data_IF_730774770325
#
_entry.id   IF_730774770325
#
_cell.length_a   1.000
_cell.length_b   1.000
_cell.length_c   1.000
_cell.angle_alpha   90.00
_cell.angle_beta   90.00
_cell.angle_gamma   90.00
#
_symmetry.space_group_name_H-M   'P 1'
#
loop_
_entity.id
_entity.type
_entity.pdbx_description
1 polymer ?
#
# COMPACT_ATOMS: atom_id res chain seq x y z
N UNK A 1 6.77 0.10 -16.44
CA UNK A 1 6.74 -1.27 -16.92
C UNK A 1 7.50 -1.32 -18.28
N UNK A 2 8.08 -2.38 -18.80
CA UNK A 2 8.78 -2.51 -19.93
C UNK A 2 7.30 -2.93 -21.30
N UNK A 3 7.03 -1.61 -22.21
CA UNK A 3 5.74 -1.73 -22.97
C UNK A 3 6.15 -2.10 -24.27
N UNK A 4 5.36 -2.89 -25.24
CA UNK A 4 5.67 -3.78 -26.49
C UNK A 4 5.12 -3.04 -27.58
N UNK A 5 5.76 -1.96 -28.23
CA UNK A 5 5.20 -1.41 -29.39
C UNK A 5 3.50 -1.35 -30.03
N UNK A 6 2.76 -1.74 -29.08
CA UNK A 6 1.35 -1.36 -29.71
C UNK A 6 0.71 -0.58 -28.68
N UNK A 7 -0.58 0.18 -28.93
CA UNK A 7 -1.18 1.20 -27.52
C UNK A 7 -1.77 0.72 -26.47
N UNK A 8 -1.69 -0.45 -26.07
CA UNK A 8 -2.90 -1.64 -25.21
C UNK A 8 -3.75 -0.67 -24.77
N UNK A 9 -4.49 -0.14 -26.11
CA UNK A 9 -5.55 0.67 -25.71
C UNK A 9 -6.52 0.27 -24.75
N UNK A 10 -7.23 -1.05 -24.70
CA UNK A 10 -8.11 -1.93 -23.51
C UNK A 10 -7.53 -1.98 -22.39
N UNK A 11 -6.07 -0.99 -21.97
CA UNK A 11 -6.22 -0.91 -20.28
C UNK A 11 -5.34 0.34 -20.35
N UNK A 12 -5.97 1.16 -21.13
CA UNK A 12 -6.04 3.12 -21.03
C UNK A 12 -7.28 3.33 -21.27
N UNK A 13 -7.95 3.70 -20.14
CA UNK A 13 -9.32 4.59 -19.88
C UNK A 13 -9.70 5.59 -20.70
N UNK A 14 -8.74 6.35 -21.06
CA UNK A 14 -8.71 7.75 -21.89
C UNK A 14 -8.90 7.12 -23.46
N UNK A 15 -8.50 6.32 -23.74
CA UNK A 15 -8.29 5.79 -25.06
C UNK A 15 -9.52 4.79 -25.44
N UNK A 16 -9.88 5.02 -26.61
CA UNK A 16 -11.25 4.69 -27.77
C UNK A 16 -11.10 3.98 -28.99
N UNK A 17 -11.06 2.99 -29.32
CA UNK A 17 -11.13 2.56 -31.08
C UNK A 17 -11.92 2.75 -31.45
N UNK A 18 -11.81 4.17 -32.38
CA UNK A 18 -12.85 3.85 -33.82
C UNK A 18 -13.35 2.97 -34.64
N UNK A 19 -11.89 3.18 -35.15
CA UNK A 19 -11.42 2.34 -36.39
C UNK A 19 -10.35 1.31 -36.12
N UNK A 20 -9.74 0.60 -37.10
CA UNK A 20 -8.64 0.45 -37.12
C UNK A 20 -7.43 1.13 -37.27
N UNK A 21 -7.28 2.62 -37.88
CA UNK A 21 -6.69 3.53 -37.91
C UNK A 21 -7.02 4.65 -36.99
N UNK A 22 -8.06 4.88 -36.50
CA UNK A 22 -8.19 6.24 -35.91
C UNK A 22 -8.64 5.34 -34.47
N UNK A 23 -8.11 6.83 -33.46
CA UNK A 23 -8.33 6.55 -31.91
C UNK A 23 -9.17 7.45 -31.39
N UNK A 24 -9.95 7.89 -30.67
CA UNK A 24 -10.61 8.48 -29.83
C UNK A 24 -10.36 8.98 -28.36
N UNK A 25 -9.30 9.64 -28.11
CA UNK A 25 -8.42 10.54 -26.99
C UNK A 25 -9.35 11.62 -25.92
N UNK A 26 -9.28 11.09 -24.61
CA UNK A 26 -9.27 12.14 -23.98
C UNK A 26 -8.71 12.41 -23.21
N UNK A 27 -8.41 13.50 -22.91
CA UNK A 27 -7.45 14.34 -22.05
C UNK A 27 -8.11 15.49 -21.19
N UNK A 28 -8.76 15.35 -20.14
CA UNK A 28 -9.36 15.74 -19.42
C UNK A 28 -10.96 16.25 -20.33
N UNK A 29 -11.17 17.52 -20.38
CA UNK A 29 -12.32 18.51 -21.22
C UNK A 29 -11.92 18.54 -22.93
N UNK A 30 -10.44 17.84 -23.28
CA UNK A 30 -10.17 18.18 -24.44
C UNK A 30 -10.59 16.62 -25.31
N UNK A 31 -11.30 16.24 -26.50
CA UNK A 31 -11.16 14.97 -27.28
C UNK A 31 -10.74 15.02 -28.45
N UNK A 32 -9.52 14.03 -28.57
CA UNK A 32 -9.25 14.25 -29.90
C UNK A 32 -9.26 13.30 -30.84
N UNK A 33 -9.51 13.29 -32.32
CA UNK A 33 -9.41 11.82 -33.17
C UNK A 33 -7.87 11.68 -33.73
N UNK A 34 -7.03 10.86 -33.10
CA UNK A 34 -5.63 10.75 -33.36
C UNK A 34 -5.49 9.44 -34.71
N UNK A 35 -4.66 9.36 -35.66
CA UNK A 35 -4.04 8.57 -36.33
C UNK A 35 -3.61 7.01 -35.37
N UNK A 36 -2.86 5.95 -36.07
CA UNK A 36 -1.88 4.94 -34.75
C UNK A 36 -1.15 5.53 -34.58
N UNK A 37 -0.43 5.96 -35.43
CA UNK A 37 1.09 6.54 -35.49
C UNK A 37 0.99 7.51 -34.26
N UNK A 38 0.52 8.78 -34.40
CA UNK A 38 0.37 9.55 -32.84
C UNK A 38 -0.55 8.95 -31.75
N UNK A 39 -1.33 8.47 -32.14
CA UNK A 39 -1.93 7.89 -30.61
C UNK A 39 -0.85 6.72 -29.90
N UNK A 40 -0.30 6.51 -31.04
CA UNK A 40 0.99 5.47 -30.02
C UNK A 40 2.14 6.52 -29.85
N UNK A 41 2.51 7.71 -30.38
CA UNK A 41 3.55 8.07 -29.87
C UNK A 41 3.05 9.33 -28.56
N UNK A 42 1.55 9.70 -28.72
CA UNK A 42 0.99 10.08 -27.55
C UNK A 42 1.07 9.25 -26.36
N UNK A 43 1.14 8.12 -26.54
CA UNK A 43 0.67 6.95 -25.55
C UNK A 43 2.38 6.94 -24.50
N UNK A 44 3.17 6.82 -25.73
CA UNK A 44 4.73 6.65 -24.87
C UNK A 44 5.20 8.00 -25.02
N UNK A 45 4.51 9.17 -24.67
CA UNK A 45 4.69 10.29 -24.39
C UNK A 45 3.70 10.19 -22.69
N UNK A 46 2.99 10.05 -22.59
CA UNK A 46 1.91 9.82 -21.43
C UNK A 46 2.80 8.88 -20.80
N UNK A 47 3.04 7.49 -21.15
CA UNK A 47 3.97 6.38 -19.98
C UNK A 47 4.85 6.99 -19.32
N UNK A 48 5.63 7.90 -20.04
CA UNK A 48 7.31 8.83 -19.74
C UNK A 48 7.09 9.51 -18.30
N UNK A 49 5.83 10.14 -18.66
CA UNK A 49 5.64 10.92 -17.73
C UNK A 49 4.62 10.42 -16.58
N UNK A 50 4.16 9.43 -16.68
CA UNK A 50 3.49 9.07 -15.89
C UNK A 50 4.42 8.01 -15.10
N UNK A 51 5.10 7.37 -15.55
CA UNK A 51 6.26 6.83 -15.49
C UNK A 51 7.04 7.50 -14.17
N UNK A 52 7.83 8.61 -14.47
CA UNK A 52 8.50 9.60 -13.55
C UNK A 52 7.62 10.18 -12.70
N UNK A 53 6.90 10.83 -12.67
CA UNK A 53 5.82 10.95 -11.61
C UNK A 53 5.23 10.02 -10.72
N UNK A 54 5.19 8.61 -11.36
CA UNK A 54 4.98 7.63 -9.99
C UNK A 54 6.29 7.36 -9.40
N UNK A 55 7.90 7.18 -10.06
CA UNK A 55 8.71 7.25 -9.85
C UNK A 55 9.54 8.73 -8.62
N UNK A 56 8.72 9.30 -8.75
CA UNK A 56 9.52 10.52 -7.96
C UNK A 56 8.46 10.24 -6.50
N UNK A 57 7.14 9.52 -6.84
CA UNK A 57 6.48 9.16 -5.62
C UNK A 57 6.67 8.45 -4.49
N UNK A 58 7.27 7.23 -5.63
CA UNK A 58 7.61 6.17 -4.84
C UNK A 58 9.10 6.56 -4.12
N UNK A 59 9.84 7.74 -4.72
CA UNK A 59 10.99 7.60 -3.83
C UNK A 59 10.91 8.75 -2.85
N UNK A 60 9.78 9.65 -3.10
CA UNK A 60 9.12 10.65 -1.76
C UNK A 60 8.89 9.39 -0.24
N UNK A 61 8.45 8.50 -0.66
CA UNK A 61 7.86 7.36 0.33
C UNK A 61 8.78 6.13 0.57
N UNK A 62 9.72 6.25 0.21
CA UNK A 62 10.71 5.36 0.32
C UNK A 62 11.91 6.56 1.45
N UNK A 63 11.85 7.26 0.88
CA UNK A 63 13.27 8.72 0.89
C UNK A 63 12.68 8.37 3.07
N UNK A 64 11.21 8.79 3.06
CA UNK A 64 10.42 9.50 4.21
C UNK A 64 10.32 7.87 5.28
N UNK A 65 10.24 7.11 4.51
CA UNK A 65 10.20 5.53 4.88
C UNK A 65 8.37 5.36 5.68
N UNK A 66 7.85 5.51 4.30
CA UNK A 66 6.10 6.47 4.90
C UNK A 66 5.16 4.94 4.27
N UNK A 67 5.86 3.97 3.87
CA UNK A 67 4.79 2.46 2.82
C UNK A 67 4.17 1.88 4.27
N UNK A 68 4.85 1.81 5.60
CA UNK A 68 4.13 1.10 6.95
C UNK A 68 3.05 1.75 7.21
N UNK A 69 2.98 3.09 6.99
CA UNK A 69 2.13 3.49 7.98
C UNK A 69 1.11 4.45 6.86
N UNK A 70 -0.50 4.14 7.96
CA UNK A 70 -1.88 4.99 7.15
C UNK A 70 -1.61 6.10 7.14
N UNK A 71 -1.92 7.16 5.56
CA UNK A 71 -1.97 8.21 5.16
C UNK A 71 -3.52 8.80 5.57
N UNK A 72 -3.35 10.00 6.43
CA UNK A 72 -4.25 10.75 6.82
C UNK A 72 -4.73 12.02 6.22
N UNK A 73 -6.06 12.05 5.72
CA UNK A 73 -6.22 13.66 5.13
C UNK A 73 -7.22 14.24 6.18
N UNK A 74 -6.50 15.20 6.73
CA UNK A 74 -7.55 16.20 7.15
C UNK A 74 -7.69 17.26 6.24
N UNK A 75 -8.84 18.04 7.22
CA UNK A 75 -9.63 19.26 5.84
C UNK A 75 -8.67 20.25 5.41
N UNK A 76 -7.25 20.69 6.28
CA UNK A 76 -6.37 21.65 5.46
C UNK A 76 -5.25 20.99 5.36
N UNK A 77 -5.13 19.72 5.47
CA UNK A 77 -3.65 18.84 5.64
C UNK A 77 -3.74 17.39 5.10
N UNK A 78 -2.63 16.85 4.51
CA UNK A 78 -2.32 15.31 4.76
C UNK A 78 -0.71 15.03 5.72
N UNK A 79 -1.02 14.24 5.92
CA UNK A 79 0.04 13.63 6.94
C UNK A 79 -0.06 12.45 7.58
N UNK A 80 0.56 11.11 7.83
CA UNK A 80 0.74 9.72 8.13
C UNK A 80 1.15 9.72 9.51
N UNK A 81 -0.14 8.46 10.31
CA UNK A 81 0.12 7.97 11.32
C UNK A 81 0.88 7.49 11.77
N UNK A 82 1.66 7.70 12.75
CA UNK A 82 2.92 7.24 12.81
C UNK A 82 2.61 5.91 14.33
N UNK A 83 1.15 6.58 15.28
CA UNK A 83 1.44 5.77 16.51
C UNK A 83 -0.40 6.62 17.08
N UNK A 84 -0.76 6.10 18.30
CA UNK A 84 -1.71 6.34 19.08
C UNK A 84 -1.46 6.21 20.13
N UNK A 85 -1.55 7.61 21.36
CA UNK A 85 -1.50 7.21 22.23
C UNK A 85 -3.01 7.70 23.43
N UNK A 86 -2.98 7.55 24.32
CA UNK A 86 -4.36 8.56 25.22
C UNK A 86 -3.87 9.77 25.00
N UNK A 87 -4.89 10.51 25.35
CA UNK A 87 -5.16 12.14 25.75
C UNK A 87 -4.52 12.50 26.62
N UNK A 88 -4.52 11.66 27.79
CA UNK A 88 -3.39 11.63 28.99
C UNK A 88 -1.86 12.22 28.76
N UNK A 89 -1.57 11.00 28.11
CA UNK A 89 0.20 10.97 27.63
C UNK A 89 0.29 11.97 26.80
N UNK A 90 -0.48 12.28 25.97
CA UNK A 90 -0.41 13.62 24.59
C UNK A 90 -0.01 14.72 25.46
N UNK A 91 -1.39 15.13 26.35
CA UNK A 91 -1.32 16.41 27.54
C UNK A 91 0.48 16.54 28.06
N UNK A 92 0.85 15.24 28.43
CA UNK A 92 2.20 15.19 29.32
C UNK A 92 3.01 15.58 28.27
N UNK A 93 3.20 14.71 27.20
CA UNK A 93 4.43 15.41 25.94
C UNK A 93 4.01 17.13 25.55
N UNK A 94 2.72 16.92 25.68
CA UNK A 94 2.41 18.89 25.29
C UNK A 94 3.25 19.33 25.75
N UNK A 95 2.94 19.72 27.60
CA UNK A 95 3.27 20.61 28.38
C UNK A 95 4.94 20.25 28.68
N UNK A 96 5.59 19.17 28.55
CA UNK A 96 7.43 18.67 28.79
C UNK A 96 7.45 19.46 27.31
N UNK A 97 7.23 19.77 25.99
CA UNK A 97 7.96 20.33 24.59
C UNK A 97 7.57 21.74 25.21
N UNK A 98 6.59 22.41 25.66
CA UNK A 98 5.92 23.51 26.29
C UNK A 98 7.63 23.89 27.45
N UNK A 99 7.97 22.84 28.83
CA UNK A 99 8.59 23.07 29.40
C UNK A 99 10.39 23.37 28.59
N UNK A 100 10.76 22.22 27.87
CA UNK A 100 11.93 22.52 27.19
C UNK A 100 11.92 23.01 26.06
N UNK A 101 11.37 24.39 25.68
CA UNK A 101 11.10 25.01 24.48
C UNK A 101 12.68 25.26 24.41
N UNK A 102 13.44 25.36 22.69
CA UNK A 102 14.80 25.36 22.37
C UNK A 102 15.22 26.99 22.67
N UNK A 103 14.20 27.85 23.24
CA UNK A 103 14.84 29.52 23.34
C UNK A 103 14.48 29.34 24.82
N UNK A 104 14.24 28.77 25.89
CA UNK A 104 14.13 28.79 27.16
C UNK A 104 15.13 27.84 28.22
N UNK A 105 16.18 27.10 27.17
CA UNK A 105 17.59 26.68 27.94
C UNK A 105 17.77 25.76 26.91
N UNK A 106 19.49 25.51 27.19
CA UNK A 106 20.42 24.64 26.81
C UNK A 106 20.44 23.03 27.11
N UNK A 107 19.72 22.41 27.88
CA UNK A 107 19.59 21.01 27.85
C UNK A 107 19.65 20.45 26.26
N UNK A 108 19.89 19.07 26.70
CA UNK A 108 19.67 18.06 25.34
C UNK A 108 18.22 17.95 24.71
N UNK A 109 17.56 18.48 25.32
CA UNK A 109 15.80 18.25 25.62
C UNK A 109 15.50 19.89 25.21
N UNK A 110 15.91 20.60 24.98
CA UNK A 110 15.18 21.88 24.69
C UNK A 110 15.88 22.12 22.81
N UNK A 111 14.83 21.33 22.66
CA UNK A 111 14.38 20.99 20.98
C UNK A 111 13.65 20.93 20.68
N UNK A 112 12.21 21.70 21.07
CA UNK A 112 11.09 21.73 21.24
C UNK A 112 10.92 23.62 20.69
N UNK A 113 10.16 24.05 19.63
CA UNK A 113 9.27 24.92 19.62
C UNK A 113 7.48 24.35 19.45
N UNK A 114 6.98 25.02 20.14
CA UNK A 114 5.08 25.26 20.23
C UNK A 114 4.82 25.76 19.19
N UNK A 115 3.91 25.34 18.39
CA UNK A 115 3.19 26.28 17.13
C UNK A 115 1.84 25.61 17.64
N UNK A 116 0.58 26.22 18.25
CA UNK A 116 -0.61 26.01 18.18
C UNK A 116 -0.68 24.61 19.31
N UNK A 117 -1.27 23.36 18.59
CA UNK A 117 -1.88 22.51 19.59
C UNK A 117 -0.38 21.35 18.77
N UNK A 118 0.91 21.91 18.15
CA UNK A 118 1.90 21.05 17.52
C UNK A 118 2.83 20.77 18.24
N UNK A 119 3.14 19.96 17.91
CA UNK A 119 4.92 19.46 19.03
C UNK A 119 5.69 19.57 17.48
N UNK A 120 6.66 20.93 17.16
CA UNK A 120 8.11 20.98 16.04
C UNK A 120 9.19 20.64 16.84
N UNK A 121 9.94 19.91 16.42
CA UNK A 121 11.63 19.23 16.84
C UNK A 121 12.29 20.10 15.93
N UNK A 122 13.02 21.36 16.58
CA UNK A 122 14.00 22.02 15.77
C UNK A 122 14.92 22.49 16.69
N UNK A 123 15.83 23.15 16.61
CA UNK A 123 17.19 24.07 17.42
C UNK A 123 17.28 25.56 16.62
N UNK A 124 16.26 26.15 15.97
CA UNK A 124 15.93 27.21 15.59
C UNK A 124 16.55 27.63 14.33
N UNK A 125 17.30 26.53 14.08
CA UNK A 125 18.27 26.43 12.55
C UNK A 125 17.59 26.06 11.83
N UNK A 126 17.59 24.33 11.76
CA UNK A 126 16.53 23.38 10.98
C UNK A 126 15.61 23.07 11.75
N UNK A 127 14.55 22.33 11.06
CA UNK A 127 13.28 21.85 11.60
C UNK A 127 13.68 20.45 11.17
N UNK A 128 13.20 19.33 12.06
CA UNK A 128 13.87 18.10 12.05
C UNK A 128 12.12 17.51 11.35
N UNK A 129 10.98 17.47 12.71
CA UNK A 129 9.96 16.94 12.21
C UNK A 129 8.63 17.88 12.74
N UNK A 130 7.52 17.69 12.60
CA UNK A 130 6.17 18.56 12.78
C UNK A 130 5.44 17.47 13.00
N UNK A 131 5.12 17.00 14.44
CA UNK A 131 3.65 16.11 15.11
C UNK A 131 2.52 16.66 15.38
N UNK A 132 1.26 16.79 14.98
CA UNK A 132 -0.23 16.75 14.88
C UNK A 132 -1.04 16.02 15.51
N UNK A 133 -1.55 15.97 17.04
CA UNK A 133 -2.96 15.75 17.26
C UNK A 133 -4.38 15.26 16.24
N UNK A 134 -4.28 14.11 16.29
CA UNK A 134 -5.84 14.05 15.64
C UNK A 134 -6.60 13.23 16.67
N UNK A 135 -7.81 13.83 17.31
CA UNK A 135 -8.57 12.58 17.76
C UNK A 135 -9.31 11.61 17.35
N UNK A 136 -9.50 10.46 17.48
CA UNK A 136 -9.17 9.31 16.64
C UNK A 136 -11.56 9.56 16.98
N UNK A 137 -12.22 9.92 17.59
CA UNK A 137 -13.64 10.79 17.02
C UNK A 137 -13.85 11.80 17.65
N UNK A 138 -14.33 12.32 16.24
CA UNK A 138 -14.73 13.56 15.94
C UNK A 138 -15.23 14.59 16.97
N UNK A 139 -16.54 13.52 17.97
CA UNK A 139 -17.90 14.05 18.35
C UNK A 139 -17.35 14.27 19.70
N UNK A 140 -16.56 13.93 20.36
CA UNK A 140 -16.24 13.85 21.87
C UNK A 140 -14.57 13.38 22.50
N UNK A 141 -14.48 15.06 23.17
CA UNK A 141 -13.14 14.56 23.62
C UNK A 141 -13.34 14.81 25.04
N UNK A 142 -13.95 12.82 25.49
CA UNK A 142 -13.32 12.16 26.61
C UNK A 142 -12.57 11.98 27.26
N UNK A 143 -12.35 12.02 28.35
CA UNK A 143 -10.98 11.74 29.44
C UNK A 143 -10.13 10.57 28.51
N UNK A 144 -10.86 9.71 28.22
CA UNK A 144 -10.55 8.23 27.63
C UNK A 144 -10.19 8.49 26.11
N UNK A 145 -10.03 9.41 25.33
CA UNK A 145 -9.93 9.43 24.07
C UNK A 145 -8.65 8.99 23.81
N UNK A 146 -8.69 8.27 22.24
CA UNK A 146 -7.31 7.81 21.46
C UNK A 146 -6.75 9.19 21.22
N UNK A 147 -5.93 9.35 20.77
CA UNK A 147 -5.02 10.70 20.33
C UNK A 147 -4.42 9.84 19.06
N UNK A 148 -4.38 9.86 17.72
CA UNK A 148 -3.47 9.45 16.22
C UNK A 148 -2.06 10.29 16.72
N UNK A 149 -1.00 10.33 16.54
CA UNK A 149 0.23 11.23 16.57
C UNK A 149 0.71 11.43 15.30
N UNK A 150 -0.27 12.39 14.27
CA UNK A 150 0.49 12.66 12.72
C UNK A 150 1.72 12.80 12.52
N UNK A 151 2.37 12.33 11.55
CA UNK A 151 3.54 13.27 11.40
C UNK A 151 3.21 14.32 9.81
N UNK A 152 3.56 15.36 10.23
CA UNK A 152 2.86 16.57 9.07
C UNK A 152 3.82 17.17 8.25
N UNK A 153 3.55 16.81 7.12
CA UNK A 153 4.52 17.09 6.00
C UNK A 153 4.30 18.80 5.44
N UNK A 154 4.53 19.76 5.98
CA UNK A 154 4.81 21.03 5.92
C UNK A 154 5.15 21.92 4.95
N UNK A 155 4.07 22.08 3.99
CA UNK A 155 4.63 22.74 2.31
C UNK A 155 5.83 23.75 2.76
N UNK A 156 5.70 24.26 3.85
CA UNK A 156 7.30 25.12 4.05
C UNK A 156 8.15 24.60 4.12
N UNK A 157 8.24 23.21 4.38
CA UNK A 157 9.58 22.45 5.02
C UNK A 157 9.68 22.37 3.65
N UNK A 158 8.75 21.59 2.99
CA UNK A 158 8.92 21.25 1.39
C UNK A 158 9.80 22.56 0.47
N UNK A 159 8.96 23.82 0.86
CA UNK A 159 10.32 24.62 0.03
C UNK A 159 11.28 25.15 0.42
N UNK A 160 11.87 25.33 1.79
CA UNK A 160 13.02 25.14 1.69
C UNK A 160 13.61 24.22 1.50
N UNK A 161 13.31 22.84 1.35
CA UNK A 161 14.04 21.99 0.86
C UNK A 161 14.78 22.12 -0.69
N UNK A 162 13.84 22.73 -1.50
CA UNK A 162 13.47 23.01 -2.79
C UNK A 162 14.49 24.21 -3.45
N UNK A 163 15.07 24.91 -2.12
CA UNK A 163 15.52 26.41 -2.08
C UNK A 163 16.97 26.21 -2.19
N UNK A 164 17.42 25.12 -1.51
CA UNK A 164 18.84 24.70 -1.34
C UNK A 164 20.06 25.11 -2.54
N UNK A 165 20.76 25.07 -2.32
CA UNK A 165 22.28 25.32 -3.53
C UNK A 165 22.73 24.23 -3.48
N UNK A 166 22.10 22.98 -3.02
CA UNK A 166 22.67 21.85 -2.37
C UNK A 166 21.77 20.53 -3.64
N UNK A 167 22.25 20.08 -4.13
CA UNK A 167 21.56 18.62 -5.32
C UNK A 167 21.16 17.82 -4.67
N UNK A 168 19.31 18.00 -4.68
CA UNK A 168 18.51 17.21 -3.73
C UNK A 168 18.29 17.14 -2.76
N UNK A 169 17.24 17.39 -2.60
CA UNK A 169 15.89 17.57 -1.05
C UNK A 169 16.58 16.24 -0.34
N UNK A 170 16.81 15.62 -0.90
CA UNK A 170 17.07 14.12 -0.20
C UNK A 170 18.42 13.98 0.64
N UNK A 171 19.13 14.85 0.56
CA UNK A 171 20.45 14.85 1.47
C UNK A 171 20.19 15.21 2.61
N UNK A 172 19.11 16.23 2.61
CA UNK A 172 18.79 16.53 3.95
C UNK A 172 17.91 15.49 5.15
N UNK A 173 17.66 13.89 4.28
CA UNK A 173 16.78 13.36 5.20
C UNK A 173 17.90 12.52 5.85
N UNK A 174 17.31 12.51 7.47
CA UNK A 174 17.73 11.51 8.20
C UNK A 174 17.70 12.03 9.49
N UNK A 175 18.46 11.60 10.57
CA UNK A 175 18.74 12.25 11.86
C UNK A 175 19.50 13.49 12.56
N UNK A 176 19.86 13.86 11.28
CA UNK A 176 20.69 15.02 11.33
C UNK A 176 20.06 15.98 10.61
N UNK A 177 19.18 16.06 9.84
CA UNK A 177 18.00 16.77 8.71
C UNK A 177 16.18 16.55 9.77
N UNK A 178 15.96 16.39 8.10
CA UNK A 178 14.59 16.08 8.22
C UNK A 178 14.70 14.50 8.68
N UNK A 179 13.86 14.31 9.89
CA UNK A 179 13.38 13.03 10.49
C UNK A 179 12.32 12.55 9.65
N UNK A 180 12.56 10.80 9.07
CA UNK A 180 12.06 9.92 8.79
C UNK A 180 10.36 9.25 9.23
N UNK A 181 9.69 9.78 9.00
CA UNK A 181 8.23 8.84 9.71
C UNK A 181 8.69 7.79 10.64
N UNK A 182 9.49 6.82 10.16
CA UNK A 182 9.59 5.60 10.65
C UNK A 182 10.42 5.90 11.58
N UNK A 183 11.64 6.67 11.53
CA UNK A 183 12.87 7.52 12.50
C UNK A 183 12.27 7.86 13.69
N UNK A 184 10.70 8.98 13.30
CA UNK A 184 10.42 9.68 14.38
C UNK A 184 9.30 8.94 14.98
N UNK A 185 8.89 8.00 14.67
CA UNK A 185 8.50 6.90 15.57
C UNK A 185 8.93 6.32 16.57
N UNK A 186 10.10 5.65 16.00
CA UNK A 186 11.35 5.36 16.96
C UNK A 186 11.93 6.23 18.16
N UNK A 187 12.23 7.14 17.90
CA UNK A 187 12.39 8.51 18.51
C UNK A 187 11.29 8.57 19.49
N UNK A 188 9.56 8.45 19.33
CA UNK A 188 8.97 8.76 19.92
C UNK A 188 8.86 8.10 21.24
N UNK A 189 8.76 6.28 20.65
CA UNK A 189 8.85 5.13 21.61
C UNK A 189 10.20 4.67 22.50
N UNK A 190 11.25 5.12 22.17
CA UNK A 190 12.43 4.77 22.20
C UNK A 190 13.10 6.22 23.73
N UNK A 191 13.16 7.09 23.20
CA UNK A 191 13.55 8.35 23.62
C UNK A 191 12.76 9.52 24.37
N UNK A 192 11.56 10.26 23.65
CA UNK A 192 10.99 11.24 24.13
C UNK A 192 9.69 10.69 24.82
N UNK A 193 8.96 9.98 24.78
CA UNK A 193 7.62 8.92 25.74
C UNK A 193 8.36 8.55 26.95
N UNK A 194 9.00 7.87 26.82
CA UNK A 194 9.84 7.54 28.58
C UNK A 194 10.10 8.73 29.11
N UNK A 195 11.13 9.34 28.49
CA UNK A 195 11.58 10.56 29.05
C UNK A 195 10.25 11.42 29.65
N UNK A 196 9.09 11.93 29.09
CA UNK A 196 8.52 12.45 29.25
C UNK A 196 7.53 11.85 31.00
N UNK A 197 7.64 10.42 30.87
CA UNK A 197 7.14 9.62 31.86
C UNK A 197 7.89 9.79 32.76
N UNK A 198 9.37 9.60 32.55
CA UNK A 198 10.42 10.13 33.95
C UNK A 198 10.69 11.00 34.14
N UNK A 199 10.19 11.88 33.97
CA UNK A 199 10.26 13.69 34.21
C UNK A 199 8.77 13.39 34.71
N UNK A 200 7.74 12.86 35.01
CA UNK A 200 6.73 13.38 35.39
C UNK A 200 5.69 12.03 36.18
N UNK A 201 6.64 11.05 36.51
CA UNK A 201 6.75 10.41 37.57
C UNK A 201 7.31 10.66 38.63
N UNK A 202 8.17 11.09 38.76
CA UNK A 202 9.45 11.79 39.45
C UNK A 202 8.74 13.21 40.43
N UNK A 203 7.51 13.74 39.88
CA UNK A 203 7.01 14.77 40.32
C UNK A 203 5.56 14.85 40.24
N UNK A 204 4.95 13.52 40.62
CA UNK A 204 3.39 13.14 40.40
C UNK A 204 3.49 11.24 41.11
N UNK A 205 2.22 11.22 41.74
CA UNK A 205 2.28 9.83 42.25
C UNK A 205 2.17 8.92 41.10
N UNK A 206 2.09 9.16 40.34
CA UNK A 206 1.81 8.34 39.23
C UNK A 206 2.95 7.13 38.85
N UNK A 207 2.36 6.26 38.69
CA UNK A 207 3.48 4.78 38.64
C UNK A 207 3.71 5.01 36.85
N UNK A 208 5.42 4.70 36.97
CA UNK A 208 6.14 4.75 35.64
C UNK A 208 5.45 3.52 34.35
N UNK A 209 4.79 2.70 34.84
CA UNK A 209 4.06 1.33 34.62
C UNK A 209 2.72 1.82 34.08
N UNK A 210 1.98 3.20 34.82
CA UNK A 210 0.36 2.92 34.08
C UNK A 210 0.51 4.46 33.10
N UNK A 211 1.58 4.81 33.18
CA UNK A 211 1.46 6.05 31.71
C UNK A 211 2.41 5.17 30.79
N UNK A 212 3.07 4.03 30.66
CA UNK A 212 3.31 3.44 29.51
C UNK A 212 2.41 2.99 29.12
N UNK A 213 1.05 2.43 29.41
CA UNK A 213 -0.01 1.22 29.38
C UNK A 213 -0.58 2.43 28.72
N UNK A 214 -0.32 3.93 28.40
CA UNK A 214 -1.39 4.76 27.57
C UNK A 214 -0.85 4.28 26.10
N UNK A 215 0.27 4.05 25.75
CA UNK A 215 0.73 3.94 24.77
C UNK A 215 -0.02 2.64 23.85
N UNK A 216 -0.98 2.94 23.11
CA UNK A 216 -2.18 2.28 22.05
C UNK A 216 -1.33 1.49 21.13
N UNK A 217 -0.68 0.42 21.40
CA UNK A 217 0.00 -0.49 19.76
C UNK A 217 -0.46 -0.45 18.96
N UNK A 218 0.35 0.33 17.62
CA UNK A 218 0.19 0.38 16.26
C UNK A 218 0.34 -1.10 16.43
N UNK A 219 0.14 -2.55 15.77
CA UNK A 219 0.07 -3.32 15.33
C UNK A 219 0.42 -3.33 13.74
N UNK A 220 1.37 -2.75 13.62
CA UNK A 220 1.67 -2.73 11.50
C UNK A 220 2.94 -3.54 11.71
N UNK A 221 3.12 -4.70 12.06
CA UNK A 221 4.52 -5.54 11.89
C UNK A 221 3.96 -7.13 10.84
N UNK A 222 3.40 -6.33 9.62
CA UNK A 222 3.39 -7.62 8.86
C UNK A 222 5.28 -7.73 8.84
N UNK A 223 5.56 -8.85 8.30
CA UNK A 223 6.99 -9.27 8.03
C UNK A 223 7.58 -8.51 6.56
N UNK A 224 8.59 -8.04 6.14
CA UNK A 224 8.91 -8.08 4.94
C UNK A 224 8.28 -9.00 4.14
N UNK A 225 8.15 -8.94 2.88
CA UNK A 225 7.89 -10.26 1.98
C UNK A 225 8.77 -10.83 1.56
N UNK A 226 10.19 -10.61 1.49
CA UNK A 226 11.78 -11.06 1.42
C UNK A 226 11.51 -11.96 2.58
N UNK A 227 11.01 -11.71 3.95
CA UNK A 227 11.68 -12.56 4.95
C UNK A 227 10.20 -13.45 5.59
N UNK A 228 9.61 -14.00 4.12
CA UNK A 228 8.59 -14.59 4.63
C UNK A 228 8.97 -16.42 4.31
N UNK A 229 9.05 -16.95 5.35
CA UNK A 229 9.38 -18.44 5.40
C UNK A 229 8.11 -18.95 5.58
N UNK A 230 6.81 -18.69 6.00
CA UNK A 230 5.90 -19.46 6.04
C UNK A 230 4.47 -18.64 4.98
N UNK A 231 3.95 -19.96 4.44
CA UNK A 231 3.15 -19.92 2.89
C UNK A 231 1.72 -18.72 3.66
N UNK A 232 1.02 -19.19 4.36
CA UNK A 232 0.29 -18.14 5.43
C UNK A 232 0.78 -16.77 5.48
N UNK A 233 1.78 -16.33 5.55
CA UNK A 233 2.33 -14.59 5.53
C UNK A 233 1.70 -14.16 4.47
N UNK A 234 1.72 -14.99 3.28
CA UNK A 234 1.55 -14.27 1.49
C UNK A 234 -0.21 -13.91 1.71
N UNK A 235 -0.56 -14.71 2.66
CA UNK A 235 -2.07 -14.33 2.60
C UNK A 235 -2.39 -12.58 2.61
N UNK A 236 -2.00 -12.31 3.44
CA UNK A 236 -1.93 -10.84 3.97
C UNK A 236 -1.57 -9.72 2.17
N UNK A 237 -0.58 -10.48 1.81
CA UNK A 237 -0.09 -9.20 0.28
C UNK A 237 -1.02 -9.63 -0.72
N UNK A 238 -2.06 -11.42 -0.66
CA UNK A 238 -2.79 -11.18 -1.88
C UNK A 238 -3.87 -11.06 -1.15
N UNK A 239 -4.27 -10.39 -0.47
CA UNK A 239 -5.70 -9.80 -0.26
C UNK A 239 -5.55 -8.46 -0.12
N UNK A 240 -4.31 -7.82 -0.11
CA UNK A 240 -3.94 -6.35 -0.68
C UNK A 240 -4.57 -6.60 -2.44
N UNK A 241 -3.85 -7.24 -3.16
CA UNK A 241 -3.65 -7.35 -4.39
C UNK A 241 -5.66 -7.84 -4.37
N UNK A 242 -6.20 -8.65 -3.74
CA UNK A 242 -7.12 -8.88 -4.26
C UNK A 242 -8.31 -7.84 -3.72
N UNK A 243 -8.06 -6.92 -3.07
CA UNK A 243 -8.70 -5.45 -2.96
C UNK A 243 -8.56 -5.09 -4.23
N UNK A 244 -7.63 -4.43 -4.34
CA UNK A 244 -7.02 -3.61 -5.44
C UNK A 244 -8.15 -4.02 -6.66
N UNK A 245 -7.41 -5.91 -7.10
CA UNK A 245 -8.56 -5.88 -8.38
C UNK A 245 -9.97 -5.92 -7.98
N UNK A 246 -10.58 -6.08 -7.17
CA UNK A 246 -11.85 -5.92 -7.05
C UNK A 246 -12.49 -4.45 -7.51
N UNK A 247 -11.47 -3.61 -6.76
CA UNK A 247 -11.78 -2.12 -6.88
C UNK A 247 -11.28 -1.48 -8.48
N UNK A 248 -10.36 -1.99 -8.84
CA UNK A 248 -10.25 -1.76 -10.34
C UNK A 248 -11.17 -2.28 -10.91
N UNK A 249 -11.67 -1.93 -12.31
CA UNK A 249 -12.33 -1.93 -12.66
C UNK A 249 -12.33 -2.69 -14.48
N UNK A 250 -11.08 -1.90 -14.84
CA UNK A 250 -10.16 -2.15 -16.60
C UNK A 250 -9.32 -3.43 -16.27
N UNK A 251 -9.00 -3.32 -17.94
CA UNK A 251 -8.16 -4.60 -18.05
C UNK A 251 -6.36 -3.83 -17.64
N UNK A 252 -5.87 -4.55 -17.67
CA UNK A 252 -4.44 -4.87 -17.20
C UNK A 252 -3.59 -5.28 -17.80
N UNK A 253 -2.36 -4.88 -18.01
CA UNK A 253 -1.38 -6.02 -18.65
C UNK A 253 -1.11 -7.08 -18.31
N UNK A 254 -1.60 -7.69 -19.02
CA UNK A 254 -1.25 -9.45 -19.30
C UNK A 254 0.28 -9.55 -18.40
N UNK A 255 0.84 -9.19 -18.72
CA UNK A 255 2.49 -9.29 -18.35
C UNK A 255 2.68 -9.20 -16.89
N UNK A 256 1.64 -8.40 -16.17
CA UNK A 256 1.70 -7.84 -14.59
C UNK A 256 1.83 -9.69 -13.96
N UNK A 257 0.48 -10.27 -14.56
CA UNK A 257 0.09 -11.80 -13.96
C UNK A 257 0.83 -13.14 -14.28
N UNK A 258 1.61 -12.70 -15.68
CA UNK A 258 1.98 -14.20 -16.05
C UNK A 258 3.04 -15.11 -14.95
N UNK A 259 3.58 -14.38 -14.80
CA UNK A 259 4.88 -15.13 -13.25
C UNK A 259 4.05 -15.51 -12.29
N UNK A 260 3.02 -14.30 -11.67
CA UNK A 260 2.25 -14.26 -10.76
C UNK A 260 1.53 -15.64 -11.03
N UNK A 261 0.55 -16.20 -11.98
CA UNK A 261 -0.15 -17.73 -12.33
C UNK A 261 0.61 -18.52 -12.08
N UNK A 262 1.95 -18.41 -13.07
CA UNK A 262 2.52 -19.72 -13.17
C UNK A 262 3.11 -20.00 -12.01
N UNK A 263 3.89 -19.33 -11.20
CA UNK A 263 4.42 -19.49 -9.66
C UNK A 263 3.44 -20.20 -8.75
N UNK A 264 1.87 -19.07 -8.54
CA UNK A 264 1.20 -19.30 -7.63
C UNK A 264 0.74 -20.93 -8.42
N UNK A 265 0.21 -21.02 -8.98
CA UNK A 265 -0.36 -22.70 -9.76
C UNK A 265 0.69 -23.78 -8.90
N UNK A 266 2.01 -23.48 -9.29
CA UNK A 266 2.74 -24.25 -9.31
C UNK A 266 3.07 -24.48 -7.64
N UNK A 267 2.92 -23.78 -6.96
CA UNK A 267 2.54 -23.82 -5.48
C UNK A 267 1.81 -24.75 -4.78
N UNK A 268 0.69 -24.21 -5.79
CA UNK A 268 -0.68 -25.17 -4.44
C UNK A 268 -0.98 -26.18 -5.24
N UNK A 269 0.03 -26.62 -6.70
CA UNK A 269 0.19 -27.81 -7.10
C UNK A 269 -0.23 -28.97 -6.75
N UNK A 270 0.82 -28.99 -5.35
CA UNK A 270 0.80 -30.46 -4.24
C UNK A 270 -0.74 -30.09 -2.93
N UNK A 271 -1.37 -29.12 -3.45
CA UNK A 271 -2.33 -29.53 -2.04
C UNK A 271 -3.02 -31.00 -2.65
N UNK A 272 -3.06 -31.19 -1.07
CA UNK A 272 -3.99 -32.51 -0.31
C UNK A 272 -5.11 -32.41 -1.08
N UNK A 273 -5.83 -33.27 -1.64
CA UNK A 273 -7.53 -33.40 -2.84
C UNK A 273 -8.06 -33.40 -1.58
N UNK A 274 -8.29 -33.73 -0.44
CA UNK A 274 -9.15 -33.68 -0.02
C UNK A 274 -9.25 -32.10 1.09
N UNK A 275 -9.16 -31.11 0.50
CA UNK A 275 -9.57 -29.77 0.37
C UNK A 275 -10.83 -29.47 0.44
N UNK A 276 -11.92 -28.81 1.73
CA UNK A 276 -12.76 -28.12 1.65
C UNK A 276 -12.77 -26.70 0.74
N UNK A 277 -14.23 -26.89 0.20
CA UNK A 277 -14.30 -25.53 -0.02
C UNK A 277 -14.73 -25.62 -1.85
N UNK A 278 -14.50 -27.11 -2.16
CA UNK A 278 -14.32 -27.38 -3.86
C UNK A 278 -15.01 -26.55 -5.01
N UNK A 279 -16.21 -26.23 -4.32
CA UNK A 279 -17.65 -25.12 -4.80
C UNK A 279 -17.58 -24.06 -5.09
N UNK A 280 -16.49 -23.73 -3.74
CA UNK A 280 -15.85 -22.27 -4.04
C UNK A 280 -14.88 -21.82 -5.28
N UNK A 281 -14.11 -22.81 -4.88
CA UNK A 281 -13.07 -22.76 -6.33
C UNK A 281 -13.21 -22.82 -7.32
N UNK A 282 -14.47 -23.94 -7.86
CA UNK A 282 -14.92 -24.08 -9.00
C UNK A 282 -15.96 -23.40 -9.50
N UNK A 283 -16.48 -22.68 -8.02
CA UNK A 283 -17.58 -21.34 -8.94
C UNK A 283 -16.64 -20.06 -9.56
N UNK A 284 -15.33 -19.76 -8.80
CA UNK A 284 -14.75 -19.00 -9.02
C UNK A 284 -14.02 -19.07 -10.60
N UNK A 285 -13.67 -20.58 -10.88
CA UNK A 285 -12.87 -20.53 -12.23
C UNK A 285 -13.73 -20.51 -12.99
N UNK A 286 -15.09 -21.18 -13.07
CA UNK A 286 -16.27 -21.59 -13.86
C UNK A 286 -16.79 -20.24 -14.34
N UNK A 287 -16.94 -19.03 -13.23
CA UNK A 287 -17.12 -17.69 -13.78
C UNK A 287 -16.65 -16.94 -14.74
N UNK A 288 -15.50 -17.36 -14.65
CA UNK A 288 -13.85 -17.12 -15.87
C UNK A 288 -14.35 -17.36 -17.13
N UNK A 289 -14.58 -18.66 -17.44
CA UNK A 289 -14.80 -19.00 -18.37
C UNK A 289 -16.06 -18.73 -19.50
N UNK A 290 -17.64 -19.03 -18.10
CA UNK A 290 -18.85 -18.59 -18.54
C UNK A 290 -18.95 -17.13 -19.74
N UNK A 291 -17.74 -16.04 -18.77
CA UNK A 291 -17.77 -14.78 -19.72
C UNK A 291 -17.40 -14.74 -21.11
N UNK A 292 -17.21 -16.27 -21.99
CA UNK A 292 -16.83 -16.29 -23.25
C UNK A 292 -17.47 -16.76 -24.55
N UNK A 293 -18.36 -17.60 -23.51
CA UNK A 293 -19.36 -18.49 -24.68
C UNK A 293 -21.05 -18.73 -23.97
N UNK A 294 -22.13 -17.15 -24.53
CA UNK A 294 -22.78 -17.42 -24.24
C UNK A 294 -23.68 -18.36 -24.91
N UNK A 295 -22.93 -19.07 -26.24
CA UNK A 295 -24.05 -19.87 -26.33
C UNK A 295 -23.76 -21.49 -26.50
N UNK A 296 -23.26 -22.14 -25.40
CA UNK A 296 -22.81 -23.44 -24.48
C UNK A 296 -23.84 -23.48 -23.38
N UNK A 297 -25.00 -22.59 -23.42
CA UNK A 297 -25.58 -22.67 -22.06
C UNK A 297 -26.36 -24.18 -21.35
N UNK A 298 -26.01 -25.24 -22.38
CA UNK A 298 -26.83 -26.51 -22.43
C UNK A 298 -25.79 -27.60 -22.06
N UNK A 299 -24.52 -27.77 -22.25
CA UNK A 299 -24.02 -28.59 -22.05
C UNK A 299 -23.09 -29.12 -21.10
N UNK A 300 -22.26 -28.07 -20.52
CA UNK A 300 -21.23 -28.32 -19.79
C UNK A 300 -21.53 -27.67 -18.00
N UNK A 301 -22.77 -28.20 -17.26
CA UNK A 301 -22.94 -28.50 -16.32
C UNK A 301 -21.81 -29.21 -15.61
N UNK A 302 -20.87 -29.70 -15.37
CA UNK A 302 -20.04 -30.48 -14.77
C UNK A 302 -20.76 -30.86 -13.45
N UNK A 303 -21.60 -32.09 -13.35
CA UNK A 303 -22.08 -32.22 -12.37
C UNK A 303 -21.20 -32.14 -10.75
N UNK A 304 -21.78 -31.06 -10.12
CA UNK A 304 -21.32 -30.86 -9.05
C UNK A 304 -20.80 -31.20 -8.35
N UNK A 305 -21.25 -33.05 -7.85
CA UNK A 305 -20.63 -34.27 -7.50
C UNK A 305 -19.15 -34.80 -8.22
N UNK A 306 -18.97 -33.92 -9.05
CA UNK A 306 -17.94 -34.52 -9.54
C UNK A 306 -16.46 -33.63 -9.71
N UNK A 307 -16.65 -32.49 -9.08
CA UNK A 307 -15.74 -31.39 -8.78
C UNK A 307 -14.58 -31.80 -7.81
N UNK A 308 -13.51 -31.66 -8.48
CA UNK A 308 -12.31 -32.56 -7.56
C UNK A 308 -10.91 -31.41 -7.54
N UNK A 309 -9.82 -31.49 -6.77
CA UNK A 309 -8.77 -30.60 -6.94
C UNK A 309 -7.57 -31.02 -8.38
N UNK A 310 -7.96 -32.03 -8.85
CA UNK A 310 -7.45 -32.40 -10.11
C UNK A 310 -8.20 -31.57 -10.87
N UNK A 311 -9.54 -31.17 -11.00
CA UNK A 311 -10.25 -30.40 -11.90
C UNK A 311 -9.82 -28.68 -11.70
N UNK A 312 -9.87 -28.63 -10.25
CA UNK A 312 -9.86 -26.78 -10.36
C UNK A 312 -7.86 -27.04 -10.57
N UNK A 313 -7.07 -27.51 -10.42
CA UNK A 313 -5.97 -27.29 -11.06
C UNK A 313 -5.70 -27.63 -12.39
N UNK A 314 -6.07 -28.49 -13.31
CA UNK A 314 -6.19 -27.85 -14.60
C UNK A 314 -7.15 -26.59 -15.14
N UNK A 315 -8.25 -26.00 -14.78
CA UNK A 315 -8.44 -25.34 -14.35
C UNK A 315 -7.86 -24.11 -14.59
N UNK A 316 -6.73 -23.98 -13.58
CA UNK A 316 -5.62 -23.09 -12.99
C UNK A 316 -4.36 -23.14 -14.36
N UNK A 317 -4.39 -24.65 -14.60
CA UNK A 317 -3.33 -24.60 -15.73
C UNK A 317 -3.83 -24.06 -17.27
N UNK A 318 -5.36 -23.87 -17.31
CA UNK A 318 -5.71 -23.50 -18.46
C UNK A 318 -5.26 -21.97 -18.43
N UNK A 319 -5.55 -20.98 -17.11
CA UNK A 319 -5.66 -19.79 -17.10
C UNK A 319 -4.28 -19.35 -17.13
N UNK A 320 -2.84 -20.26 -16.94
CA UNK A 320 -1.74 -19.89 -16.87
C UNK A 320 -1.05 -20.04 -18.59
N UNK A 321 -1.30 -21.23 -18.81
CA UNK A 321 -1.80 -21.25 -20.48
C UNK A 321 -2.49 -20.04 -21.56
N UNK A 322 -3.45 -19.35 -21.01
CA UNK A 322 -4.33 -18.48 -21.14
C UNK A 322 -3.15 -17.15 -21.31
N UNK A 323 -2.72 -16.63 -20.11
CA UNK A 323 -2.24 -15.02 -19.36
C UNK A 323 -1.24 -14.89 -20.31
N UNK A 324 -0.48 -16.29 -20.74
CA UNK A 324 0.83 -16.08 -21.66
C UNK A 324 0.62 -15.87 -23.06
N UNK A 325 -0.66 -16.13 -23.60
CA UNK A 325 -0.79 -15.89 -25.46
C UNK A 325 -1.96 -14.64 -25.14
N UNK A 326 -2.21 -14.27 -23.77
CA UNK A 326 -3.41 -12.94 -24.43
C UNK A 326 -2.28 -11.67 -23.89
N UNK A 327 -3.13 -10.20 -24.65
CA UNK A 327 -2.17 -8.88 -24.06
C UNK A 327 -2.75 -8.68 -22.55
N UNK A 328 -3.97 -8.97 -22.41
CA UNK A 328 -4.08 -8.29 -21.42
C UNK A 328 -5.16 -8.99 -20.44
N UNK A 329 -5.36 -8.81 -19.14
CA UNK A 329 -6.53 -9.48 -18.16
C UNK A 329 -7.47 -8.46 -18.06
N UNK A 330 -8.85 -8.85 -17.44
CA UNK A 330 -9.57 -8.17 -16.90
C UNK A 330 -9.70 -8.62 -15.32
N UNK A 331 -9.49 -7.26 -15.03
CA UNK A 331 -9.46 -7.28 -13.01
C UNK A 331 -10.15 -8.11 -12.49
N UNK A 332 -11.73 -8.35 -12.72
CA UNK A 332 -12.32 -9.25 -12.38
C UNK A 332 -11.73 -10.60 -11.98
N UNK A 333 -11.39 -11.11 -13.56
CA UNK A 333 -11.04 -12.29 -13.74
C UNK A 333 -9.18 -12.48 -12.58
N UNK A 334 -8.83 -11.94 -12.53
CA UNK A 334 -7.71 -11.45 -12.02
C UNK A 334 -8.07 -11.91 -10.13
N UNK A 335 -9.09 -10.92 -10.11
CA UNK A 335 -9.90 -10.83 -8.69
C UNK A 335 -10.07 -12.56 -8.29
N UNK A 336 -10.93 -13.14 -9.56
CA UNK A 336 -11.51 -14.46 -9.10
C UNK A 336 -10.47 -15.42 -9.01
N UNK A 337 -9.25 -15.37 -9.77
CA UNK A 337 -8.39 -16.17 -9.36
C UNK A 337 -7.50 -15.93 -7.87
N UNK A 338 -7.03 -14.92 -7.94
CA UNK A 338 -6.73 -14.48 -6.88
C UNK A 338 -7.39 -14.89 -5.37
N UNK A 339 -8.97 -15.21 -5.52
CA UNK A 339 -9.57 -15.63 -4.35
C UNK A 339 -9.65 -16.86 -4.18
N UNK A 340 -9.61 -17.65 -5.53
CA UNK A 340 -8.80 -18.97 -5.68
C UNK A 340 -7.87 -19.43 -4.91
N UNK A 341 -6.19 -18.38 -4.93
CA UNK A 341 -4.96 -18.91 -4.51
C UNK A 341 -5.47 -18.56 -3.07
N UNK A 342 -6.02 -17.60 -2.67
CA UNK A 342 -6.16 -17.02 -1.07
C UNK A 342 -6.79 -18.34 -0.18
N UNK A 343 -7.66 -18.69 -1.03
CA UNK A 343 -8.85 -20.11 -0.41
C UNK A 343 -8.07 -21.79 -0.28
N UNK A 344 -7.24 -21.67 -1.10
CA UNK A 344 -6.46 -22.63 -1.50
C UNK A 344 -5.26 -22.90 -0.49
N UNK A 345 -4.51 -21.47 -0.36
CA UNK A 345 -3.44 -21.07 0.93
C UNK A 345 -4.06 -21.71 2.10
N UNK A 346 -5.38 -20.89 2.49
CA UNK A 346 -6.32 -20.79 4.14
C UNK A 346 -6.53 -22.23 3.98
N UNK A 347 -6.74 -23.23 3.48
CA UNK A 347 -7.90 -24.22 3.83
C UNK A 347 -7.34 -25.57 3.11
N UNK A 348 -6.38 -25.87 2.66
CA UNK A 348 -5.51 -26.58 1.76
C UNK A 348 -4.55 -26.97 2.79
N UNK A 349 -3.93 -28.39 2.71
CA UNK A 349 -2.87 -28.94 3.04
C UNK A 349 -1.65 -28.70 1.80
N UNK A 350 -0.97 -27.65 1.81
CA UNK A 350 0.28 -27.48 0.77
C UNK A 350 1.46 -28.32 1.31
N UNK A 351 1.91 -29.06 0.54
CA UNK A 351 3.70 -29.33 0.19
C UNK A 351 4.14 -29.16 -0.89
N UNK A 352 4.83 -27.75 -0.23
CA UNK A 352 5.74 -26.90 -1.06
C UNK A 352 7.64 -26.92 -0.81
N UNK A 353 8.53 -26.57 -1.42
CA UNK A 353 9.91 -26.91 -1.24
C UNK A 353 10.21 -25.11 -0.99
N UNK A 354 10.90 -24.48 -0.15
CA UNK A 354 11.33 -23.66 -0.24
C UNK A 354 11.77 -22.78 -1.65
N UNK A 355 12.06 -23.23 -2.33
CA UNK A 355 12.50 -22.66 -3.82
C UNK A 355 10.90 -22.41 -4.80
N UNK A 356 9.63 -23.28 -4.42
CA UNK A 356 8.45 -22.60 -4.81
C UNK A 356 8.26 -21.05 -4.07
N UNK A 357 8.32 -21.52 -2.52
CA UNK A 357 7.91 -20.16 -1.74
C UNK A 357 8.62 -19.22 -2.22
N UNK A 358 9.75 -19.15 -2.71
CA UNK A 358 11.03 -17.87 -3.05
C UNK A 358 10.44 -17.67 -4.52
N UNK A 359 9.65 -18.30 -5.46
CA UNK A 359 9.56 -18.07 -6.36
C UNK A 359 8.67 -17.29 -6.57
N UNK A 360 7.29 -18.00 -6.07
CA UNK A 360 6.16 -17.19 -5.30
C UNK A 360 5.97 -15.88 -4.94
N UNK A 361 7.26 -15.58 -3.95
CA UNK A 361 7.75 -14.27 -3.44
C UNK A 361 7.76 -13.09 -4.25
N UNK A 362 8.90 -13.61 -5.66
CA UNK A 362 9.44 -12.68 -6.67
C UNK A 362 8.32 -12.61 -7.57
N UNK A 363 7.37 -13.40 -7.67
CA UNK A 363 6.41 -13.49 -9.27
C UNK A 363 5.32 -12.02 -8.34
N UNK A 364 5.22 -12.45 -6.58
CA UNK A 364 4.34 -11.39 -6.14
C UNK A 364 4.63 -10.01 -6.16
N UNK A 365 5.63 -9.73 -6.08
CA UNK A 365 6.32 -8.17 -5.79
C UNK A 365 5.48 -7.22 -6.92
N UNK A 366 5.98 -7.38 -7.71
CA UNK A 366 5.27 -6.22 -9.12
C UNK A 366 4.18 -5.90 -9.12
N UNK A 367 3.21 -6.80 -8.39
CA UNK A 367 1.69 -7.35 -8.52
C UNK A 367 1.21 -6.30 -7.10
N UNK A 368 2.09 -6.67 -6.11
CA UNK A 368 1.54 -6.05 -4.92
C UNK A 368 2.21 -4.85 -4.93
N UNK A 369 3.19 -4.44 -5.26
CA UNK A 369 3.89 -3.15 -5.62
C UNK A 369 3.04 -1.93 -6.18
N UNK A 370 2.30 -2.46 -7.11
CA UNK A 370 1.51 -1.88 -7.78
C UNK A 370 0.51 -1.69 -7.71
N UNK A 371 -0.68 -2.55 -7.06
CA UNK A 371 -1.60 -2.46 -5.67
C UNK A 371 -1.46 -1.52 -4.27
N UNK A 372 -1.03 -1.88 -3.80
CA UNK A 372 -0.39 -0.68 -2.66
C UNK A 372 -0.04 0.40 -3.14
N UNK A 373 0.56 0.83 -4.39
CA UNK A 373 0.75 2.36 -5.09
C UNK A 373 -0.69 2.84 -5.54
N UNK A 374 -1.40 2.18 -5.94
CA UNK A 374 -2.89 2.28 -6.53
C UNK A 374 -3.57 2.76 -5.59
N UNK A 375 -3.94 1.69 -4.90
CA UNK A 375 -4.84 1.73 -3.05
C UNK A 375 -4.01 3.49 -2.96
N UNK A 376 -3.22 3.45 -2.80
CA UNK A 376 -2.75 4.35 -1.85
C UNK A 376 -2.64 6.05 -2.24
N UNK A 377 -2.35 5.86 -3.53
CA UNK A 377 -2.62 7.17 -4.85
C UNK A 377 -3.82 7.48 -5.32
N UNK A 378 -3.99 6.45 -6.16
CA UNK A 378 -4.99 6.78 -7.19
C UNK A 378 -6.20 6.01 -6.72
N UNK A 379 -6.48 5.54 -5.56
CA UNK A 379 -7.84 5.18 -5.18
C UNK A 379 -7.99 5.78 -3.61
N UNK A 380 -7.16 6.71 -3.31
CA UNK A 380 -7.62 6.89 -1.13
C UNK A 380 -8.76 6.42 -0.81
N UNK A 381 -9.62 7.15 -1.46
CA UNK A 381 -10.93 7.19 -0.81
C UNK A 381 -12.46 6.58 -1.11
N UNK A 382 -11.78 4.95 -1.78
CA UNK A 382 -12.45 3.74 -2.40
C UNK A 382 -12.71 2.42 -1.20
#
# INVERSE_FOLDING_TARGET
MTLTNKPHWKCRPFLKQIDENAFEIYLGNTTVILSELETKDLCLCIDEVCQQYKNSIIEFENNLETWKFELVSLANFRGIKILSVKNELWNLMYKFACEFDYIKGKSEWHLFHQEDISIRISRGIRDHVFIVPQASNSWTLRHNSEINIIYFINEVHLQSLETGKLNSWKQDIGPRGTWTAKYTQQWLLKKYIPKVIDYYSQKSELLAAELLSLITNYKSQRPDIQEINNLNDLVSYLRDIQSWLHLYVDNIAATLFRSYYTAFTDLVRNTDSAINGMDYIMGNLHSIDWQKTPDNMTSKLIDSKNWNFKIALDGLEKQVARINICQYENSYNADLITRTFIWIIENGKISFSQSQLNAAKQALLPLWEQSRFEMRHVYPNR
#
